data_IF_463775469215
#
_entry.id   IF_463775469215
#
_cell.length_a   1.000
_cell.length_b   1.000
_cell.length_c   1.000
_cell.angle_alpha   90.00
_cell.angle_beta   90.00
_cell.angle_gamma   90.00
#
_symmetry.space_group_name_H-M   'P 1'
#
loop_
_entity.id
_entity.type
_entity.pdbx_description
1 polymer ?
#
# COMPACT_ATOMS: atom_id res chain seq x y z
N UNK A 1 15.96 28.92 -8.95
CA UNK A 1 14.93 28.09 -7.30
C UNK A 1 13.96 28.01 -7.74
N UNK A 2 14.00 26.92 -8.92
CA UNK A 2 12.45 26.87 -9.41
C UNK A 2 11.91 25.59 -8.97
N UNK A 3 10.89 25.54 -8.21
CA UNK A 3 9.33 24.79 -7.88
C UNK A 3 9.72 23.30 -8.05
N UNK A 4 10.24 22.59 -7.09
CA UNK A 4 9.83 21.34 -7.15
C UNK A 4 8.55 20.77 -6.74
N UNK A 5 7.64 20.82 -7.83
CA UNK A 5 6.00 20.56 -7.76
C UNK A 5 5.90 19.17 -7.84
N UNK A 6 6.47 18.19 -7.18
CA UNK A 6 6.51 17.25 -6.90
C UNK A 6 4.39 16.64 -6.54
N UNK A 7 4.34 16.39 -7.52
CA UNK A 7 2.62 16.00 -7.59
C UNK A 7 2.53 14.97 -6.32
N UNK A 8 1.99 15.46 -5.40
CA UNK A 8 1.65 14.37 -4.17
C UNK A 8 0.40 14.06 -4.53
N UNK A 9 -0.09 13.08 -5.26
CA UNK A 9 -1.44 12.69 -5.50
C UNK A 9 -1.87 11.77 -4.13
N UNK A 10 -2.28 12.39 -3.14
CA UNK A 10 -2.62 11.71 -1.77
C UNK A 10 -4.19 11.40 -2.16
N UNK A 11 -4.31 10.21 -1.74
CA UNK A 11 -5.51 9.65 -1.94
C UNK A 11 -6.79 10.05 -1.15
N UNK A 12 -7.90 10.43 -1.91
CA UNK A 12 -8.95 11.14 -0.91
C UNK A 12 -8.97 10.92 0.42
N UNK A 13 -8.74 11.40 1.35
CA UNK A 13 -8.66 11.20 2.93
C UNK A 13 -10.36 10.97 3.64
N UNK A 14 -10.92 11.65 3.32
CA UNK A 14 -12.31 11.70 3.40
C UNK A 14 -13.09 10.25 3.76
N UNK A 15 -13.28 9.76 2.48
CA UNK A 15 -13.77 8.18 2.54
C UNK A 15 -12.94 7.07 3.52
N UNK A 16 -11.70 7.43 3.52
CA UNK A 16 -10.70 6.46 4.40
C UNK A 16 -10.98 7.07 6.23
N UNK A 17 -11.36 8.22 6.12
CA UNK A 17 -11.63 8.66 7.75
C UNK A 17 -13.02 8.31 7.88
N UNK A 18 -13.83 7.89 7.18
CA UNK A 18 -15.42 7.23 7.45
C UNK A 18 -15.22 6.02 7.61
N UNK A 19 -14.61 5.04 7.02
CA UNK A 19 -14.60 3.61 6.68
C UNK A 19 -13.81 3.09 7.89
N UNK A 20 -12.61 3.98 8.65
CA UNK A 20 -11.75 3.80 9.85
C UNK A 20 -12.89 4.06 11.15
N UNK A 21 -13.94 5.27 11.09
CA UNK A 21 -14.22 5.85 11.74
C UNK A 21 -15.49 4.80 12.26
N UNK A 22 -16.05 3.93 11.02
CA UNK A 22 -16.99 3.08 11.14
C UNK A 22 -16.70 1.97 11.78
N UNK A 23 -15.34 1.66 11.43
CA UNK A 23 -14.31 0.37 12.34
C UNK A 23 -14.14 0.10 13.62
N UNK A 24 -13.69 1.31 13.81
CA UNK A 24 -13.63 1.70 15.80
C UNK A 24 -14.64 2.46 16.45
N UNK A 25 -15.42 2.79 15.66
CA UNK A 25 -17.17 2.69 16.31
C UNK A 25 -17.75 1.57 16.28
N UNK A 26 -17.29 0.35 15.56
CA UNK A 26 -17.93 -1.09 15.67
C UNK A 26 -17.20 -1.79 16.42
N UNK A 27 -16.21 -1.64 16.85
CA UNK A 27 -15.07 -2.42 18.03
C UNK A 27 -15.06 -1.84 18.91
N UNK A 28 -15.27 -0.22 19.37
CA UNK A 28 -15.96 0.50 20.46
C UNK A 28 -17.85 0.01 21.07
N UNK A 29 -18.39 0.13 20.08
CA UNK A 29 -20.09 -0.71 20.33
C UNK A 29 -19.67 -1.84 21.22
N UNK A 30 -19.26 -3.20 20.76
CA UNK A 30 -18.99 -4.31 21.11
C UNK A 30 -18.01 -4.35 22.38
N UNK A 31 -17.48 -3.75 22.52
CA UNK A 31 -16.31 -3.77 23.59
C UNK A 31 -17.44 -2.99 24.62
N UNK A 32 -18.28 -2.01 24.32
CA UNK A 32 -19.26 -1.67 25.01
C UNK A 32 -20.42 -1.95 25.56
N UNK A 33 -20.91 -2.82 24.97
CA UNK A 33 -22.07 -3.64 24.88
C UNK A 33 -21.65 -5.06 25.80
N UNK A 34 -20.06 -5.64 26.07
CA UNK A 34 -19.92 -6.45 26.51
C UNK A 34 -20.16 -5.70 27.89
N UNK A 35 -19.30 -4.66 28.48
CA UNK A 35 -19.77 -4.09 29.72
C UNK A 35 -20.80 -3.43 30.27
N UNK A 36 -21.50 -3.45 29.26
CA UNK A 36 -23.43 -2.83 29.97
C UNK A 36 -24.31 -4.18 30.23
N UNK A 37 -24.19 -5.19 29.30
CA UNK A 37 -24.56 -6.36 29.74
C UNK A 37 -23.70 -7.69 29.29
N UNK A 38 -23.15 -7.92 30.54
CA UNK A 38 -22.23 -8.34 30.52
C UNK A 38 -22.62 -9.90 30.52
N UNK A 39 -22.47 -10.68 28.76
CA UNK A 39 -22.94 -12.43 29.13
C UNK A 39 -22.38 -13.30 29.30
N UNK A 40 -22.51 -13.89 29.32
CA UNK A 40 -21.88 -15.35 30.23
C UNK A 40 -20.10 -15.36 30.06
N UNK A 41 -19.91 -15.85 30.98
CA UNK A 41 -18.16 -15.49 31.34
C UNK A 41 -17.16 -15.77 29.83
N UNK A 42 -17.87 -16.64 29.13
CA UNK A 42 -16.99 -17.15 28.15
C UNK A 42 -16.90 -16.25 26.87
N UNK A 43 -18.78 -15.33 26.61
CA UNK A 43 -19.00 -14.81 26.00
C UNK A 43 -18.36 -13.08 26.19
N UNK A 44 -18.19 -13.02 27.06
CA UNK A 44 -17.92 -11.59 27.60
C UNK A 44 -16.13 -11.60 26.88
N UNK A 45 -15.66 -12.88 27.30
CA UNK A 45 -14.14 -12.76 26.84
C UNK A 45 -14.27 -13.02 25.36
N UNK A 46 -15.03 -13.66 24.62
CA UNK A 46 -15.38 -13.42 23.03
C UNK A 46 -15.30 -12.53 22.69
N UNK A 47 -16.40 -11.54 23.53
CA UNK A 47 -16.31 -10.11 22.63
C UNK A 47 -15.48 -9.48 22.62
N UNK A 48 -14.71 -9.32 24.21
CA UNK A 48 -13.58 -8.16 24.32
C UNK A 48 -12.28 -9.27 23.03
N UNK A 49 -12.04 -9.97 23.06
CA UNK A 49 -11.28 -10.24 22.07
C UNK A 49 -11.60 -10.09 20.66
N UNK A 50 -12.89 -9.91 20.42
CA UNK A 50 -13.06 -9.83 18.61
C UNK A 50 -13.33 -7.91 18.70
N UNK A 51 -13.63 -7.50 19.68
CA UNK A 51 -13.53 -6.01 19.75
C UNK A 51 -12.47 -5.31 19.57
N UNK A 52 -11.37 -5.90 20.27
CA UNK A 52 -9.82 -5.94 20.35
C UNK A 52 -9.85 -6.06 18.69
N UNK A 53 -9.82 -7.32 18.17
CA UNK A 53 -9.18 -7.93 16.43
C UNK A 53 -9.51 -6.73 15.91
N UNK A 54 -10.89 -6.29 15.66
CA UNK A 54 -11.38 -5.39 14.89
C UNK A 54 -10.73 -3.79 15.36
N UNK A 55 -10.22 -3.68 16.17
CA UNK A 55 -9.72 -2.15 16.97
C UNK A 55 -8.43 -2.69 16.16
N UNK A 56 -7.81 -3.75 16.40
CA UNK A 56 -6.28 -4.28 15.79
C UNK A 56 -6.18 -3.83 13.87
N UNK A 57 -6.98 -4.64 13.76
CA UNK A 57 -7.32 -4.34 12.45
C UNK A 57 -7.95 -3.14 11.58
N UNK A 58 -8.06 -2.16 12.70
CA UNK A 58 -8.76 -0.23 11.97
C UNK A 58 -7.93 0.00 12.20
N UNK A 59 -6.46 -0.16 13.00
CA UNK A 59 -5.27 0.71 13.44
C UNK A 59 -4.26 -0.36 12.45
N UNK A 60 -4.41 -1.36 11.74
CA UNK A 60 -3.56 -1.99 11.15
C UNK A 60 -3.70 -1.26 9.52
N UNK A 61 -4.80 -1.05 9.33
CA UNK A 61 -5.64 -0.68 7.89
C UNK A 61 -4.73 1.35 7.87
N UNK A 62 -5.09 1.78 9.10
CA UNK A 62 -4.84 2.95 9.53
C UNK A 62 -3.28 3.05 8.65
N UNK A 63 -2.56 2.45 10.05
CA UNK A 63 -1.24 2.33 9.38
C UNK A 63 -0.53 2.05 7.84
N UNK A 64 -1.02 1.27 7.52
CA UNK A 64 -1.17 0.87 5.89
C UNK A 64 -1.29 1.89 5.02
N UNK A 65 -2.27 2.48 5.36
CA UNK A 65 -2.81 3.83 4.43
C UNK A 65 -1.92 5.01 4.83
N UNK A 66 -0.81 4.98 5.49
CA UNK A 66 -0.38 6.15 5.86
C UNK A 66 1.28 5.85 4.64
N UNK A 67 1.62 4.73 4.60
CA UNK A 67 2.21 4.69 3.18
C UNK A 67 2.02 5.19 1.89
N UNK A 68 3.44 5.92 1.72
CA UNK A 68 2.86 6.57 0.07
C UNK A 68 4.08 6.65 -0.56
N UNK A 69 4.29 5.72 -1.66
CA UNK A 69 5.31 5.43 -2.88
C UNK A 69 5.71 6.66 -3.40
N UNK A 70 6.95 6.95 -2.98
CA UNK A 70 7.70 8.52 -3.61
C UNK A 70 8.57 7.86 -4.92
N UNK A 71 8.14 8.35 -6.14
CA UNK A 71 9.44 8.53 -6.86
C UNK A 71 10.51 9.36 -7.03
N UNK A 72 11.48 8.80 -6.67
CA UNK A 72 12.66 9.39 -6.17
C UNK A 72 13.91 9.20 -7.78
N UNK A 73 14.70 10.31 -8.04
CA UNK A 73 15.87 10.26 -9.01
C UNK A 73 16.72 8.50 -8.89
N UNK A 74 16.57 8.00 -7.33
CA UNK A 74 17.23 6.57 -7.49
C UNK A 74 16.40 5.71 -7.67
N UNK A 75 15.02 6.17 -7.97
CA UNK A 75 14.31 4.50 -7.74
C UNK A 75 12.95 4.53 -6.67
N UNK A 76 11.99 3.89 -6.69
CA UNK A 76 10.63 3.54 -6.11
C UNK A 76 11.23 3.44 -4.70
N UNK A 77 10.91 4.74 -3.32
CA UNK A 77 10.76 4.55 -2.23
C UNK A 77 9.47 4.35 -1.12
N UNK A 78 9.33 4.12 -0.37
CA UNK A 78 8.07 4.53 0.57
C UNK A 78 8.55 5.63 1.27
N UNK A 79 7.41 6.03 1.90
CA UNK A 79 7.71 6.91 2.38
C UNK A 79 8.10 7.01 3.97
N UNK A 80 8.28 5.99 4.21
CA UNK A 80 9.07 4.92 5.61
C UNK A 80 11.26 5.54 4.96
N UNK A 81 10.53 6.18 3.66
CA UNK A 81 12.83 6.09 2.90
C UNK A 81 13.48 4.73 2.71
N UNK A 82 11.96 3.71 2.79
CA UNK A 82 12.78 2.44 2.31
C UNK A 82 12.69 2.61 0.91
N UNK A 83 13.97 2.23 0.11
CA UNK A 83 13.87 2.33 -1.37
C UNK A 83 13.52 0.31 -1.51
N UNK A 84 12.04 0.38 -2.54
CA UNK A 84 11.88 -0.86 -2.78
C UNK A 84 12.50 -1.42 -4.80
N UNK A 85 12.74 -0.20 -5.10
CA UNK A 85 13.75 -0.94 -6.74
C UNK A 85 14.28 0.30 -6.55
N UNK A 86 15.24 -0.24 -7.52
CA UNK A 86 15.86 1.24 -7.88
C UNK A 86 16.20 1.23 -9.08
N UNK A 87 16.46 1.98 -9.73
CA UNK A 87 15.95 2.20 -11.53
C UNK A 87 17.37 1.50 -12.14
N UNK A 88 18.18 1.40 -12.00
CA UNK A 88 19.06 -0.01 -12.08
C UNK A 88 18.75 -1.10 -12.21
N UNK A 89 17.82 -1.76 -11.41
CA UNK A 89 16.86 -2.74 -10.88
C UNK A 89 16.34 -3.29 -11.63
N UNK A 90 15.46 -2.39 -12.44
CA UNK A 90 14.58 -2.49 -13.27
C UNK A 90 14.50 -2.93 -14.77
N UNK A 91 14.37 -3.89 -14.58
CA UNK A 91 13.89 -4.39 -16.15
C UNK A 91 13.38 -4.49 -17.18
N UNK A 92 11.62 -4.27 -16.11
CA UNK A 92 10.50 -3.49 -17.27
C UNK A 92 9.53 -3.33 -16.35
N UNK A 93 7.97 -2.78 -16.87
CA UNK A 93 6.82 -2.60 -15.91
C UNK A 93 5.46 -2.89 -16.70
N UNK A 94 4.91 -4.46 -15.63
CA UNK A 94 4.18 -5.01 -16.78
C UNK A 94 2.88 -4.13 -15.98
N UNK A 95 2.26 -3.82 -16.78
CA UNK A 95 0.59 -3.25 -16.47
C UNK A 95 -0.65 -3.59 -17.23
N UNK A 96 -0.74 -5.12 -17.55
CA UNK A 96 -1.22 -6.00 -18.16
C UNK A 96 -2.93 -6.49 -17.15
N UNK A 97 -3.66 -6.66 -17.50
CA UNK A 97 -4.70 -7.50 -17.16
C UNK A 97 -4.28 -9.09 -16.76
N UNK A 98 -3.34 -9.53 -17.36
CA UNK A 98 -3.22 -10.66 -17.42
C UNK A 98 -1.26 -10.88 -16.81
N UNK A 99 -0.85 -9.75 -16.67
CA UNK A 99 0.50 -9.73 -15.62
C UNK A 99 -0.12 -10.53 -14.28
N UNK A 100 0.31 -11.26 -12.91
CA UNK A 100 0.11 -11.80 -12.11
C UNK A 100 0.03 -10.41 -10.66
N UNK A 101 -0.79 -9.54 -11.03
CA UNK A 101 -1.32 -8.25 -10.31
C UNK A 101 -2.06 -8.53 -9.24
N UNK A 102 -1.49 -7.74 -7.97
CA UNK A 102 -2.73 -7.61 -6.99
C UNK A 102 -3.31 -6.59 -7.60
N UNK A 103 -4.64 -6.52 -7.04
CA UNK A 103 -6.03 -6.07 -7.39
C UNK A 103 -5.73 -4.52 -7.28
N UNK A 104 -5.78 -3.78 -8.73
CA UNK A 104 -5.30 -2.13 -8.84
C UNK A 104 -4.19 -1.87 -8.63
N UNK A 105 -2.78 -2.97 -8.73
CA UNK A 105 -1.65 -2.18 -8.67
C UNK A 105 -0.64 -2.18 -10.15
N UNK A 106 0.10 -2.71 -10.17
CA UNK A 106 1.14 -3.10 -11.24
C UNK A 106 2.80 -3.85 -10.72
N UNK A 107 3.08 -4.61 -11.84
CA UNK A 107 4.53 -5.29 -11.00
C UNK A 107 5.91 -4.84 -12.00
N UNK A 108 6.78 -4.62 -11.21
CA UNK A 108 7.72 -3.97 -11.39
C UNK A 108 8.65 -5.53 -11.51
N UNK A 109 9.27 -5.93 -12.29
CA UNK A 109 10.30 -6.75 -12.59
C UNK A 109 11.91 -6.60 -12.76
N UNK A 110 12.71 -7.39 -12.01
CA UNK A 110 14.11 -6.41 -11.70
C UNK A 110 15.01 -7.42 -12.59
N UNK A 111 16.04 -6.98 -12.70
CA UNK A 111 16.94 -7.71 -13.82
C UNK A 111 17.85 -8.52 -12.83
N UNK A 112 18.01 -8.66 -11.21
CA UNK A 112 18.50 -9.36 -10.48
C UNK A 112 17.66 -9.90 -9.30
N UNK A 113 17.75 -10.84 -8.70
CA UNK A 113 17.26 -11.09 -7.39
C UNK A 113 17.60 -10.25 -6.49
N UNK A 114 16.28 -9.94 -5.91
CA UNK A 114 16.29 -9.22 -4.50
C UNK A 114 15.93 -9.85 -3.21
N UNK A 115 16.57 -9.25 -2.69
CA UNK A 115 15.72 -9.86 -0.69
C UNK A 115 14.35 -9.68 -0.53
N UNK A 116 13.68 -10.51 -0.12
CA UNK A 116 12.24 -10.94 0.30
C UNK A 116 11.55 -10.07 1.29
N UNK A 117 10.59 -9.00 0.70
CA UNK A 117 10.25 -7.53 1.38
C UNK A 117 8.52 -7.74 1.39
N UNK A 118 7.79 -7.38 2.13
CA UNK A 118 6.20 -7.21 2.09
C UNK A 118 6.25 -6.24 2.88
N UNK A 119 4.99 -5.10 2.43
CA UNK A 119 3.91 -4.38 3.42
C UNK A 119 2.81 -4.79 2.78
N UNK A 120 1.96 -5.12 4.01
CA UNK A 120 0.92 -5.63 3.44
C UNK A 120 -0.51 -4.14 2.89
N UNK A 121 -0.53 -5.06 2.03
CA UNK A 121 -1.93 -4.22 0.84
C UNK A 121 -1.07 -3.32 0.24
N UNK A 122 0.22 -2.57 0.26
CA UNK A 122 1.22 -1.42 -0.59
C UNK A 122 2.09 -2.57 -1.49
N UNK A 123 2.52 -3.09 -1.32
CA UNK A 123 4.08 -3.96 -2.12
C UNK A 123 4.02 -5.19 -1.75
N UNK A 124 4.30 -5.89 -2.38
CA UNK A 124 5.23 -7.64 -2.17
C UNK A 124 6.24 -7.82 -3.20
N UNK A 125 7.29 -8.20 -2.39
CA UNK A 125 8.41 -8.27 -3.45
C UNK A 125 8.58 -10.22 -3.16
N UNK A 126 9.12 -10.60 -4.06
CA UNK A 126 9.26 -12.03 -4.22
C UNK A 126 10.23 -12.64 -5.57
N UNK A 127 11.52 -12.77 -5.10
CA UNK A 127 12.66 -13.08 -6.39
C UNK A 127 12.98 -11.80 -7.05
N UNK A 128 12.29 -11.89 -8.76
CA UNK A 128 12.58 -10.93 -9.01
C UNK A 128 11.22 -10.00 -9.30
N UNK A 129 10.34 -10.13 -8.96
CA UNK A 129 9.09 -9.40 -8.82
C UNK A 129 8.59 -8.65 -7.71
N UNK A 130 8.22 -7.61 -8.01
CA UNK A 130 7.61 -6.69 -6.86
C UNK A 130 6.40 -6.25 -7.12
N UNK A 131 4.92 -6.78 -6.95
CA UNK A 131 4.20 -6.48 -7.04
C UNK A 131 3.53 -5.03 -6.15
N UNK A 132 3.26 -3.54 -7.03
CA UNK A 132 2.77 -2.98 -5.90
C UNK A 132 1.23 -2.67 -6.20
N UNK A 133 0.53 -2.41 -4.97
CA UNK A 133 -0.83 -2.29 -4.87
C UNK A 133 -1.54 -3.12 -3.81
N UNK A 134 -3.01 -2.80 -3.73
CA UNK A 134 -3.72 -3.05 -2.72
C UNK A 134 -4.91 -2.44 -2.13
N UNK A 135 -4.28 -1.37 -1.89
CA UNK A 135 -5.23 -0.06 -1.27
C UNK A 135 -5.02 1.07 -1.31
N UNK A 136 -3.54 1.06 -2.67
CA UNK A 136 -3.43 2.43 -3.48
C UNK A 136 -4.55 2.49 -4.49
N UNK A 137 -5.08 4.07 -4.86
CA UNK A 137 -6.12 4.08 -5.86
C UNK A 137 -6.08 3.28 -6.89
N UNK A 138 -6.81 2.45 -7.50
CA UNK A 138 -6.23 2.26 -9.27
C UNK A 138 -5.74 3.26 -10.12
N UNK A 139 -6.05 4.91 -10.15
CA UNK A 139 -5.93 5.73 -11.49
C UNK A 139 -4.17 6.25 -10.66
N UNK A 140 -4.40 5.99 -9.43
CA UNK A 140 -3.06 6.55 -9.20
C UNK A 140 -1.95 5.58 -9.07
N UNK A 141 -2.23 4.41 -8.92
CA UNK A 141 -1.16 3.37 -9.27
C UNK A 141 -0.91 2.93 -11.05
N UNK A 142 -1.99 3.44 -11.84
CA UNK A 142 -1.96 3.24 -12.72
C UNK A 142 -0.92 4.69 -13.69
N UNK A 143 -1.61 5.83 -13.20
CA UNK A 143 -0.53 6.81 -13.71
C UNK A 143 1.24 6.71 -12.71
N UNK A 144 1.41 6.41 -12.09
CA UNK A 144 2.65 6.13 -11.32
C UNK A 144 3.48 5.04 -12.38
N UNK A 145 2.30 3.90 -12.53
CA UNK A 145 3.49 3.01 -13.65
C UNK A 145 3.45 3.86 -14.90
N UNK A 146 2.33 4.54 -15.77
CA UNK A 146 2.94 5.25 -16.84
C UNK A 146 3.70 6.17 -16.98
N UNK A 147 4.07 6.87 -15.75
CA UNK A 147 5.36 7.59 -15.49
C UNK A 147 6.36 6.84 -15.43
N UNK A 148 6.42 5.74 -14.97
CA UNK A 148 7.59 5.32 -14.61
C UNK A 148 7.94 4.09 -15.98
N UNK A 149 7.39 3.93 -16.68
CA UNK A 149 7.18 3.11 -18.11
C UNK A 149 7.94 4.10 -18.61
N UNK A 150 7.60 5.27 -19.11
CA UNK A 150 8.32 6.49 -19.81
C UNK A 150 9.44 6.87 -19.23
N UNK A 151 9.58 6.90 -17.98
CA UNK A 151 11.12 7.25 -17.46
C UNK A 151 12.07 5.88 -17.94
N UNK A 152 11.46 4.67 -17.83
CA UNK A 152 12.14 3.50 -18.41
C UNK A 152 13.01 3.56 -20.25
N UNK A 153 12.02 4.15 -20.65
CA UNK A 153 11.64 4.16 -22.04
C UNK A 153 12.84 5.14 -22.28
N UNK A 154 12.53 6.33 -21.61
CA UNK A 154 13.80 7.50 -21.79
C UNK A 154 14.98 7.50 -21.71
N UNK A 155 15.00 6.55 -20.69
CA UNK A 155 16.59 6.01 -20.11
C UNK A 155 17.12 4.88 -21.41
N UNK A 156 16.39 4.35 -22.13
CA UNK A 156 16.95 3.14 -22.69
C UNK A 156 17.45 4.10 -24.34
N UNK A 157 16.73 5.21 -24.39
CA UNK A 157 16.87 6.36 -25.80
C UNK A 157 17.78 6.62 -25.51
N UNK A 158 18.39 7.02 -24.60
CA UNK A 158 19.71 8.12 -24.21
C UNK A 158 20.48 7.28 -23.67
N UNK A 159 20.50 6.03 -24.06
CA UNK A 159 21.87 5.04 -23.49
C UNK A 159 22.26 4.16 -24.72
N UNK A 160 21.50 4.77 -26.05
CA UNK A 160 22.17 3.97 -27.32
C UNK A 160 22.51 4.62 -28.13
#
# INVERSE_FOLDING_TARGET
MTADRGTELRAAPERRLFALGCLYVLGALLIWLALVQPPAPLWLVFLLVLGGLVLALAEAMRRASALTLRLTDAGLADSAGRVIARWEDIARIEQGTFAAKPANGFVIVLNEHAARGWAPGMWWRMGRRIGVGGITARRHARAMAEAMAARLAARETEGQ
#
